data_IF_775855364319
#
_entry.id   IF_775855364319
#
_cell.length_a   1.000
_cell.length_b   1.000
_cell.length_c   1.000
_cell.angle_alpha   90.00
_cell.angle_beta   90.00
_cell.angle_gamma   90.00
#
_symmetry.space_group_name_H-M   'P 1'
#
loop_
_entity.id
_entity.type
_entity.pdbx_description
1 polymer ?
#
# COMPACT_ATOMS: atom_id res chain seq x y z
N UNK A 1 -34.36 -18.09 11.76
CA UNK A 1 -34.87 -19.18 10.84
C UNK A 1 -34.28 -18.49 9.52
N UNK A 2 -32.50 -17.87 10.02
CA UNK A 2 -31.33 -17.89 8.70
C UNK A 2 -30.25 -18.64 8.95
N UNK A 3 -30.21 -19.30 9.67
CA UNK A 3 -28.99 -20.33 10.49
C UNK A 3 -28.52 -21.35 9.37
N UNK A 4 -30.10 -21.88 8.73
CA UNK A 4 -30.14 -23.04 8.25
C UNK A 4 -30.06 -23.81 6.40
N UNK A 5 -29.69 -22.86 5.98
CA UNK A 5 -29.08 -22.20 4.21
C UNK A 5 -27.48 -22.53 4.14
N UNK A 6 -27.07 -22.16 4.70
CA UNK A 6 -25.59 -21.88 4.78
C UNK A 6 -24.93 -23.48 4.57
N UNK A 7 -25.41 -24.16 5.29
CA UNK A 7 -24.77 -25.47 5.55
C UNK A 7 -25.33 -26.63 4.24
N UNK A 8 -25.95 -26.81 3.15
CA UNK A 8 -26.45 -27.70 2.05
C UNK A 8 -25.20 -27.73 1.06
N UNK A 9 -24.08 -27.54 1.10
CA UNK A 9 -22.69 -27.65 0.28
C UNK A 9 -21.18 -27.81 0.32
N UNK A 10 -21.41 -28.09 2.14
CA UNK A 10 -19.88 -28.21 2.53
C UNK A 10 -18.66 -27.45 2.02
N UNK A 11 -19.76 -25.93 1.89
CA UNK A 11 -18.45 -24.93 1.41
C UNK A 11 -17.28 -24.91 2.37
N UNK A 12 -15.99 -24.11 1.82
CA UNK A 12 -14.94 -24.05 2.66
C UNK A 12 -15.28 -22.03 3.09
N UNK A 13 -16.36 -22.84 4.40
CA UNK A 13 -16.54 -21.34 5.20
C UNK A 13 -15.67 -21.89 6.57
N UNK A 14 -14.96 -21.03 7.15
CA UNK A 14 -14.62 -20.57 8.25
C UNK A 14 -15.44 -19.53 8.70
N UNK A 15 -16.84 -19.79 9.17
CA UNK A 15 -17.72 -18.54 9.35
C UNK A 15 -17.77 -17.22 10.06
N UNK A 16 -16.37 -17.34 10.52
CA UNK A 16 -16.05 -16.13 11.72
C UNK A 16 -14.60 -15.15 10.43
N UNK A 17 -13.95 -16.22 9.44
CA UNK A 17 -12.85 -15.69 8.87
C UNK A 17 -13.67 -14.99 7.79
N UNK A 18 -12.87 -13.67 7.61
CA UNK A 18 -13.17 -13.05 6.58
C UNK A 18 -12.68 -13.82 4.61
N UNK A 19 -11.53 -14.58 5.09
CA UNK A 19 -10.73 -15.97 4.28
C UNK A 19 -11.74 -16.64 3.83
N UNK A 20 -13.13 -16.56 3.51
CA UNK A 20 -14.36 -17.74 3.44
C UNK A 20 -14.88 -17.65 2.04
N UNK A 21 -15.00 -18.39 1.52
CA UNK A 21 -16.00 -18.83 0.45
C UNK A 21 -16.71 -17.79 -0.36
N UNK A 22 -17.76 -17.29 1.06
CA UNK A 22 -18.96 -16.59 0.80
C UNK A 22 -18.26 -14.95 0.35
N UNK A 23 -17.38 -14.49 1.40
CA UNK A 23 -17.05 -13.40 0.97
C UNK A 23 -15.79 -13.15 -0.46
N UNK A 24 -14.65 -14.20 -0.70
CA UNK A 24 -14.31 -14.04 -2.09
C UNK A 24 -15.24 -14.34 -2.84
N UNK A 25 -16.19 -15.34 -3.24
CA UNK A 25 -17.29 -15.35 -4.13
C UNK A 25 -18.30 -14.21 -4.32
N UNK A 26 -18.41 -13.22 -3.35
CA UNK A 26 -18.81 -11.86 -3.60
C UNK A 26 -18.07 -11.05 -4.53
N UNK A 27 -17.03 -10.57 -3.63
CA UNK A 27 -16.09 -10.12 -4.48
C UNK A 27 -15.51 -10.91 -6.21
N UNK A 28 -15.86 -12.19 -6.59
CA UNK A 28 -15.73 -12.76 -7.75
C UNK A 28 -16.82 -12.06 -8.25
N UNK A 29 -18.04 -12.45 -7.87
CA UNK A 29 -19.15 -12.35 -9.09
C UNK A 29 -19.01 -10.36 -9.43
N UNK A 30 -18.90 -9.53 -8.37
CA UNK A 30 -18.42 -8.01 -8.85
C UNK A 30 -17.81 -8.08 -9.78
N UNK A 31 -16.63 -8.40 -9.55
CA UNK A 31 -15.89 -8.69 -10.86
C UNK A 31 -16.16 -9.17 -12.38
N UNK A 32 -17.22 -10.09 -12.29
CA UNK A 32 -17.26 -11.40 -13.79
C UNK A 32 -18.51 -10.36 -13.96
N UNK A 33 -19.71 -9.40 -13.28
CA UNK A 33 -20.20 -8.47 -13.85
C UNK A 33 -20.13 -7.24 -14.39
N UNK A 34 -19.52 -6.37 -12.99
CA UNK A 34 -19.41 -5.59 -13.24
C UNK A 34 -17.88 -4.62 -13.79
N UNK A 35 -16.91 -4.92 -13.19
CA UNK A 35 -15.60 -4.86 -13.89
C UNK A 35 -14.56 -5.36 -13.45
N UNK A 36 -13.66 -6.14 -14.53
CA UNK A 36 -13.22 -7.08 -14.26
C UNK A 36 -11.61 -6.78 -13.45
N UNK A 37 -11.58 -5.36 -13.14
CA UNK A 37 -10.44 -4.58 -12.51
C UNK A 37 -11.04 -3.67 -11.80
N UNK A 38 -10.05 -3.54 -9.97
CA UNK A 38 -10.26 -2.53 -9.65
C UNK A 38 -9.09 -2.00 -8.91
N UNK A 39 -8.86 -0.31 -8.81
CA UNK A 39 -7.61 -0.32 -8.23
C UNK A 39 -8.32 0.93 -7.26
N UNK A 40 -7.71 0.70 -6.08
CA UNK A 40 -8.70 2.16 -4.99
C UNK A 40 -7.19 1.97 -3.73
N UNK A 41 -6.99 2.82 -2.91
CA UNK A 41 -5.93 3.39 -2.31
C UNK A 41 -7.03 3.07 -0.57
N UNK A 42 -6.21 2.63 0.49
CA UNK A 42 -6.53 2.10 1.36
C UNK A 42 -5.60 2.26 2.60
N UNK A 43 -6.61 3.03 3.53
CA UNK A 43 -5.53 3.23 5.11
C UNK A 43 -5.27 1.88 5.74
N UNK A 44 -3.83 2.45 6.11
CA UNK A 44 -2.77 1.42 6.29
C UNK A 44 -2.36 0.26 5.36
N UNK A 45 -2.54 0.68 4.06
CA UNK A 45 -1.37 -0.03 2.75
C UNK A 45 -0.82 0.64 2.17
N UNK A 46 0.19 0.38 2.14
CA UNK A 46 1.09 1.49 0.97
C UNK A 46 0.76 1.66 -0.40
N UNK A 47 0.71 2.73 -0.86
CA UNK A 47 -0.16 2.60 -2.21
C UNK A 47 -1.41 2.14 -2.89
N UNK A 48 -1.65 1.70 -3.66
CA UNK A 48 -2.90 1.32 -4.51
C UNK A 48 -2.99 -0.31 -4.45
N UNK A 49 -4.30 -0.83 -3.99
CA UNK A 49 -4.31 -2.16 -4.00
C UNK A 49 -5.10 -2.33 -5.58
N UNK A 50 -4.49 -3.21 -6.40
CA UNK A 50 -5.07 -3.73 -6.98
C UNK A 50 -5.70 -5.21 -6.98
N UNK A 51 -6.78 -5.41 -7.53
CA UNK A 51 -7.50 -6.39 -7.68
C UNK A 51 -8.25 -6.65 -9.33
N UNK A 52 -7.88 -7.79 -9.69
CA UNK A 52 -7.94 -8.41 -11.45
C UNK A 52 -8.63 -9.16 -11.90
N UNK A 53 -9.46 -9.86 -12.24
CA UNK A 53 -10.60 -10.97 -12.85
C UNK A 53 -9.67 -11.36 -13.80
N UNK A 54 -8.64 -12.49 -14.12
CA UNK A 54 -8.24 -13.10 -14.98
C UNK A 54 -9.20 -14.66 -15.63
N UNK A 55 -8.74 -14.51 -16.67
CA UNK A 55 -9.46 -16.03 -17.59
C UNK A 55 -8.79 -16.16 -18.44
N UNK A 56 -8.23 -18.32 -18.20
CA UNK A 56 -7.39 -18.52 -18.91
C UNK A 56 -8.58 -19.24 -20.17
N UNK A 57 -8.08 -19.07 -21.15
CA UNK A 57 -6.97 -18.90 -22.17
C UNK A 57 -6.75 -17.15 -22.40
N UNK A 58 -7.73 -16.68 -22.15
CA UNK A 58 -8.39 -15.44 -22.44
C UNK A 58 -7.29 -14.78 -22.41
N UNK A 59 -6.71 -14.32 -21.40
CA UNK A 59 -5.90 -13.38 -20.96
C UNK A 59 -4.48 -13.06 -20.98
N UNK A 60 -4.41 -14.47 -22.07
CA UNK A 60 -2.96 -15.02 -22.52
C UNK A 60 -3.12 -14.50 -23.98
N UNK A 61 -3.94 -14.37 -24.76
CA UNK A 61 -4.33 -14.67 -26.20
C UNK A 61 -3.76 -12.96 -26.85
N UNK A 62 -2.45 -12.58 -26.00
CA UNK A 62 -1.97 -11.63 -26.80
C UNK A 62 -0.10 -12.09 -26.93
N UNK A 63 0.48 -11.16 -27.98
CA UNK A 63 1.29 -11.85 -28.21
C UNK A 63 2.44 -12.03 -27.17
N UNK A 64 2.71 -10.97 -26.30
CA UNK A 64 3.64 -10.81 -25.05
C UNK A 64 3.53 -12.58 -24.32
N UNK A 65 1.51 -12.70 -23.65
CA UNK A 65 2.02 -14.15 -23.34
C UNK A 65 1.89 -15.07 -24.06
N UNK A 66 1.52 -15.04 -25.20
CA UNK A 66 1.91 -16.48 -25.62
C UNK A 66 3.65 -16.57 -25.85
N UNK A 67 4.21 -15.61 -25.87
CA UNK A 67 5.85 -15.39 -26.22
C UNK A 67 6.45 -15.88 -24.65
N UNK A 68 5.79 -15.50 -23.65
CA UNK A 68 5.79 -15.65 -22.01
C UNK A 68 5.59 -17.52 -22.31
N UNK A 69 4.47 -17.80 -22.70
CA UNK A 69 4.47 -19.45 -22.04
C UNK A 69 5.33 -19.86 -23.40
N UNK A 70 5.65 -19.70 -24.63
CA UNK A 70 6.39 -20.67 -25.58
C UNK A 70 7.92 -20.52 -24.52
N UNK A 71 8.10 -19.13 -23.80
CA UNK A 71 9.73 -19.07 -23.10
C UNK A 71 9.69 -19.89 -22.10
N UNK A 72 8.47 -20.46 -21.40
CA UNK A 72 8.29 -21.20 -20.19
C UNK A 72 8.51 -22.70 -21.39
N UNK A 73 8.85 -22.73 -21.98
CA UNK A 73 8.76 -24.62 -22.69
C UNK A 73 7.16 -24.89 -22.32
N UNK A 74 5.95 -24.19 -22.66
CA UNK A 74 4.60 -24.96 -22.87
C UNK A 74 3.75 -24.18 -23.97
N UNK A 75 2.70 -25.07 -24.87
CA UNK A 75 2.17 -24.44 -25.86
C UNK A 75 1.00 -24.38 -25.66
N UNK A 76 0.41 -23.91 -24.72
CA UNK A 76 -0.73 -23.03 -24.34
C UNK A 76 -0.92 -22.47 -23.08
N UNK A 77 -1.57 -21.90 -22.92
CA UNK A 77 -1.96 -21.69 -21.19
C UNK A 77 -2.78 -22.16 -19.99
N UNK A 78 -3.40 -23.69 -20.90
CA UNK A 78 -3.74 -24.63 -20.14
C UNK A 78 -2.97 -25.40 -19.35
N UNK A 79 -2.06 -25.67 -20.46
CA UNK A 79 -0.79 -26.41 -19.49
C UNK A 79 -0.02 -25.77 -18.46
N UNK A 80 0.23 -24.53 -18.33
CA UNK A 80 0.44 -23.18 -17.41
C UNK A 80 -0.82 -23.46 -16.29
N UNK A 81 -2.06 -23.70 -16.55
CA UNK A 81 -2.46 -23.84 -15.92
C UNK A 81 -2.83 -24.94 -14.61
N UNK A 82 -2.57 -26.15 -15.68
CA UNK A 82 -2.37 -27.48 -15.21
C UNK A 82 -1.31 -27.82 -14.04
N UNK A 83 0.31 -26.51 -14.17
CA UNK A 83 1.12 -27.07 -13.43
C UNK A 83 0.81 -25.89 -12.22
N UNK A 84 -0.29 -24.86 -12.19
CA UNK A 84 -0.81 -24.19 -11.36
C UNK A 84 -1.66 -24.30 -10.20
N UNK A 85 -2.89 -25.71 -11.13
CA UNK A 85 -3.78 -26.77 -10.47
C UNK A 85 -3.42 -27.74 -9.48
N UNK A 86 -1.96 -28.36 -10.02
CA UNK A 86 -1.03 -29.44 -9.08
C UNK A 86 -0.81 -28.69 -8.24
N UNK A 87 -0.86 -27.48 -7.64
CA UNK A 87 0.59 -26.78 -6.21
C UNK A 87 -0.92 -26.78 -5.40
N UNK A 88 -1.99 -26.36 -5.65
CA UNK A 88 -3.44 -26.72 -5.06
C UNK A 88 -3.92 -27.69 -5.45
N UNK A 89 -3.88 -28.79 -5.42
CA UNK A 89 -4.44 -30.42 -5.80
C UNK A 89 -5.75 -30.47 -6.16
N UNK A 90 -5.64 -29.39 -7.65
CA UNK A 90 -7.25 -29.37 -8.32
C UNK A 90 -6.67 -30.59 -9.65
N UNK A 91 -7.79 -30.99 -10.16
CA UNK A 91 -7.43 -32.43 -11.24
C UNK A 91 -6.86 -31.36 -12.37
N UNK A 92 -6.30 -32.06 -13.43
CA UNK A 92 -5.65 -31.39 -14.73
C UNK A 92 -6.82 -31.42 -15.46
N UNK A 93 -7.06 -30.41 -16.72
CA UNK A 93 -7.73 -30.30 -17.90
C UNK A 93 -7.53 -31.66 -18.82
N UNK A 94 -8.81 -32.48 -19.26
CA UNK A 94 -8.60 -33.27 -20.29
C UNK A 94 -8.51 -32.32 -21.29
N UNK A 95 -7.88 -33.27 -22.35
CA UNK A 95 -8.25 -32.87 -23.32
C UNK A 95 -9.08 -32.55 -24.34
N UNK A 96 -10.27 -32.63 -23.99
CA UNK A 96 -11.68 -32.61 -24.13
C UNK A 96 -12.13 -31.56 -23.42
N UNK A 97 -11.89 -30.79 -22.81
CA UNK A 97 -11.97 -29.69 -22.24
C UNK A 97 -11.19 -28.42 -22.84
N UNK A 98 -9.73 -28.87 -22.72
CA UNK A 98 -9.23 -28.16 -23.58
C UNK A 98 -9.24 -27.67 -25.09
N UNK A 99 -9.85 -28.64 -25.95
CA UNK A 99 -10.48 -28.83 -27.16
C UNK A 99 -11.99 -27.83 -26.99
N UNK A 100 -12.68 -27.69 -26.63
CA UNK A 100 -13.88 -26.62 -26.32
C UNK A 100 -13.86 -25.64 -25.88
N UNK A 101 -11.95 -24.76 -25.25
CA UNK A 101 -12.05 -23.52 -25.18
C UNK A 101 -12.64 -23.12 -24.12
N UNK A 102 -12.82 -23.56 -23.07
CA UNK A 102 -13.52 -23.23 -22.03
C UNK A 102 -12.62 -21.81 -20.89
N UNK A 103 -13.08 -21.18 -20.66
CA UNK A 103 -12.67 -20.26 -19.86
C UNK A 103 -12.29 -20.68 -18.12
N UNK A 104 -11.51 -20.56 -18.00
CA UNK A 104 -11.28 -20.63 -16.28
C UNK A 104 -10.46 -19.34 -15.61
N UNK A 105 -11.05 -19.29 -15.14
CA UNK A 105 -11.29 -17.80 -14.18
C UNK A 105 -10.37 -17.99 -12.58
N UNK A 106 -10.03 -16.99 -12.53
CA UNK A 106 -8.59 -16.49 -11.34
C UNK A 106 -9.05 -15.16 -10.80
N UNK A 107 -8.98 -14.83 -9.58
CA UNK A 107 -8.87 -12.88 -9.17
C UNK A 107 -7.13 -13.16 -8.62
N UNK A 108 -6.78 -12.06 -8.94
CA UNK A 108 -5.59 -11.51 -8.21
C UNK A 108 -5.63 -10.59 -7.88
N UNK A 109 -5.28 -10.39 -6.63
CA UNK A 109 -5.11 -9.15 -5.77
C UNK A 109 -3.39 -9.11 -5.30
N UNK A 110 -2.79 -7.78 -5.77
CA UNK A 110 -1.85 -6.96 -5.68
C UNK A 110 -1.99 -5.84 -4.16
N UNK A 111 -0.96 -5.73 -3.62
CA UNK A 111 -0.86 -4.40 -2.64
C UNK A 111 0.74 -5.19 -2.18
N UNK A 112 1.05 -3.49 -1.56
CA UNK A 112 2.04 -3.29 -0.67
C UNK A 112 1.92 -3.47 1.06
N UNK A 113 2.57 -4.65 1.53
CA UNK A 113 3.24 -4.50 2.78
C UNK A 113 4.10 -3.59 3.33
N UNK A 114 4.33 -3.42 4.85
CA UNK A 114 5.39 -3.02 6.07
C UNK A 114 6.12 -4.00 6.27
N UNK A 115 7.66 -4.10 5.49
CA UNK A 115 8.53 -4.76 5.75
C UNK A 115 8.71 -5.58 7.47
N UNK A 116 9.11 -6.94 7.29
CA UNK A 116 9.76 -7.18 8.43
C UNK A 116 10.79 -5.98 9.46
N UNK A 117 11.07 -5.84 10.40
CA UNK A 117 11.97 -5.25 11.34
C UNK A 117 13.02 -5.33 10.54
N UNK A 118 13.60 -6.17 10.53
CA UNK A 118 15.02 -6.68 10.52
C UNK A 118 15.20 -6.55 8.85
N UNK A 119 14.33 -6.21 8.14
CA UNK A 119 14.33 -6.03 6.54
C UNK A 119 14.57 -4.62 5.77
N UNK A 120 13.87 -3.52 7.12
CA UNK A 120 13.62 -1.88 7.17
C UNK A 120 14.99 -1.51 6.68
N UNK A 121 15.98 -1.69 6.60
CA UNK A 121 16.97 -1.32 6.61
C UNK A 121 17.39 -1.12 4.86
N UNK A 122 16.47 -2.09 4.04
CA UNK A 122 16.72 -2.33 2.50
C UNK A 122 15.91 -2.33 1.92
N UNK A 123 14.12 -2.32 1.92
CA UNK A 123 13.32 -2.36 1.91
C UNK A 123 12.26 -1.61 2.62
N UNK A 124 11.44 -0.58 1.65
CA UNK A 124 10.80 0.20 2.42
C UNK A 124 9.12 -0.49 2.31
N UNK A 125 9.26 -1.11 1.50
CA UNK A 125 7.91 -1.90 1.36
C UNK A 125 7.97 -3.07 0.75
N UNK A 126 6.97 -4.14 0.97
CA UNK A 126 7.08 -5.48 0.51
C UNK A 126 5.78 -5.78 -0.50
N UNK A 127 6.17 -6.41 -1.59
CA UNK A 127 4.68 -6.62 -2.65
C UNK A 127 4.55 -7.77 -2.07
N UNK A 128 3.32 -8.33 -2.24
CA UNK A 128 2.11 -9.18 -1.99
C UNK A 128 1.29 -10.10 -3.02
N UNK A 129 1.62 -10.54 -4.04
CA UNK A 129 0.62 -11.40 -4.81
C UNK A 129 -0.12 -12.40 -4.33
N UNK A 130 -1.35 -12.53 -4.19
CA UNK A 130 -2.48 -13.61 -3.72
C UNK A 130 -3.33 -13.98 -4.97
N UNK A 131 -3.06 -15.37 -5.43
CA UNK A 131 -4.03 -15.47 -6.39
C UNK A 131 -4.98 -17.13 -5.88
N UNK A 132 -6.62 -16.38 -5.97
CA UNK A 132 -7.48 -16.97 -5.75
C UNK A 132 -8.33 -17.95 -6.93
N UNK A 133 -8.32 -19.11 -6.84
CA UNK A 133 -8.78 -20.03 -7.75
C UNK A 133 -10.11 -20.82 -6.81
N UNK A 134 -11.44 -20.51 -7.45
CA UNK A 134 -12.72 -21.44 -7.17
C UNK A 134 -12.69 -22.69 -7.84
N UNK A 135 -12.73 -23.71 -6.95
CA UNK A 135 -13.13 -25.08 -7.47
C UNK A 135 -14.30 -25.64 -6.57
N UNK A 136 -14.47 -26.83 -6.84
CA UNK A 136 -15.36 -28.06 -6.41
C UNK A 136 -14.45 -29.11 -5.53
N UNK A 137 -14.84 -29.09 -4.45
CA UNK A 137 -14.68 -29.80 -3.20
C UNK A 137 -15.45 -30.98 -2.97
N UNK A 138 -15.24 -32.68 -3.40
CA UNK A 138 -16.61 -33.09 -3.24
C UNK A 138 -17.84 -32.82 -3.38
N UNK A 139 -18.07 -32.08 -4.41
CA UNK A 139 -19.30 -31.29 -5.41
C UNK A 139 -19.20 -31.25 -6.03
N UNK A 140 -20.20 -31.32 -6.64
CA UNK A 140 -20.81 -30.89 -8.46
C UNK A 140 -21.21 -29.46 -8.85
N UNK A 141 -20.85 -28.83 -7.67
CA UNK A 141 -20.92 -26.93 -8.05
C UNK A 141 -19.89 -26.63 -7.19
N UNK A 142 -19.04 -25.39 -7.66
CA UNK A 142 -18.33 -24.82 -7.01
C UNK A 142 -18.59 -24.17 -5.62
N UNK A 143 -18.13 -24.75 -4.83
CA UNK A 143 -18.02 -24.51 -3.12
C UNK A 143 -16.69 -24.44 -2.73
N UNK A 144 -15.22 -24.29 -2.97
CA UNK A 144 -14.26 -23.95 -2.34
C UNK A 144 -13.09 -23.43 -3.35
N UNK A 145 -12.20 -22.92 -2.77
CA UNK A 145 -11.12 -21.66 -3.23
C UNK A 145 -9.87 -22.59 -2.76
N UNK A 146 -9.16 -22.17 -3.57
CA UNK A 146 -7.49 -22.14 -2.83
C UNK A 146 -6.97 -21.31 -2.96
N UNK A 147 -6.06 -20.99 -2.25
CA UNK A 147 -4.71 -19.83 -2.28
C UNK A 147 -3.36 -19.93 -2.83
N UNK A 148 -2.95 -19.06 -3.67
CA UNK A 148 -1.62 -19.08 -4.17
C UNK A 148 -0.74 -17.65 -3.63
N UNK A 149 0.57 -18.02 -3.68
CA UNK A 149 0.73 -16.49 -2.95
C UNK A 149 2.54 -16.47 -3.44
N UNK A 150 2.97 -15.25 -3.42
CA UNK A 150 4.50 -15.34 -3.62
C UNK A 150 4.25 -13.42 -3.55
N UNK A 151 5.45 -13.15 -2.83
CA UNK A 151 6.10 -11.72 -2.62
C UNK A 151 6.87 -10.60 -4.07
N UNK A 152 7.50 -11.31 -5.09
CA UNK A 152 7.65 -10.75 -5.60
C UNK A 152 6.76 -10.50 -7.01
N UNK A 153 7.83 -9.15 -7.69
CA UNK A 153 7.42 -8.65 -9.19
C UNK A 153 7.19 -9.55 -10.26
N UNK A 154 5.99 -9.68 -10.67
CA UNK A 154 6.16 -10.63 -12.25
C UNK A 154 6.24 -9.75 -13.19
N UNK A 155 7.46 -10.36 -13.08
CA UNK A 155 8.28 -8.86 -14.77
C UNK A 155 7.77 -10.24 -15.85
N UNK A 156 7.35 -11.39 -15.45
CA UNK A 156 6.93 -11.90 -16.72
C UNK A 156 5.66 -12.74 -15.84
N UNK A 157 4.56 -12.54 -16.65
CA UNK A 157 3.15 -13.24 -15.82
C UNK A 157 3.03 -14.61 -15.79
N UNK A 158 3.36 -15.24 -16.86
CA UNK A 158 3.02 -16.55 -16.84
C UNK A 158 4.44 -17.03 -15.44
N UNK A 159 5.80 -16.80 -15.86
CA UNK A 159 6.82 -17.26 -15.03
C UNK A 159 6.34 -16.64 -13.43
N UNK A 160 5.54 -16.06 -13.19
CA UNK A 160 5.21 -15.39 -12.31
C UNK A 160 3.67 -16.27 -11.21
N UNK A 161 3.02 -16.68 -12.32
CA UNK A 161 2.04 -18.14 -12.07
C UNK A 161 2.89 -18.92 -11.99
N UNK A 162 3.83 -19.63 -12.58
CA UNK A 162 4.57 -20.92 -11.89
C UNK A 162 5.82 -20.74 -10.63
N UNK A 163 5.81 -19.70 -10.46
CA UNK A 163 6.79 -19.28 -8.94
C UNK A 163 5.55 -19.38 -7.82
N UNK A 164 4.24 -18.93 -7.66
CA UNK A 164 3.17 -18.93 -6.76
C UNK A 164 3.32 -20.17 -5.67
N UNK A 165 3.09 -20.43 -4.96
CA UNK A 165 3.06 -21.49 -3.82
C UNK A 165 1.77 -21.60 -3.01
N UNK A 166 1.11 -22.81 -3.39
CA UNK A 166 0.27 -22.81 -2.36
C UNK A 166 0.61 -22.51 -0.69
N UNK A 167 -0.94 -21.98 -0.26
CA UNK A 167 -0.46 -21.11 1.27
C UNK A 167 -1.97 -21.93 2.04
N UNK A 168 -1.98 -21.81 3.42
CA UNK A 168 -2.95 -21.98 4.05
C UNK A 168 -2.45 -20.08 5.01
N UNK A 169 -3.29 -19.09 5.09
CA UNK A 169 -3.06 -17.83 5.75
C UNK A 169 -3.48 -18.02 7.14
N UNK A 170 -3.37 -19.22 7.58
CA UNK A 170 -3.61 -19.24 9.43
C UNK A 170 -2.19 -20.17 9.42
N UNK A 171 -1.41 -20.49 8.52
CA UNK A 171 -0.69 -20.93 9.20
C UNK A 171 0.65 -20.08 8.16
N UNK A 172 1.61 -19.11 8.84
CA UNK A 172 2.12 -18.44 7.87
C UNK A 172 3.93 -19.01 8.31
N UNK A 173 4.69 -19.43 7.36
CA UNK A 173 5.97 -20.13 7.33
C UNK A 173 7.20 -18.96 7.44
N UNK A 174 6.83 -17.97 7.67
CA UNK A 174 8.03 -16.57 7.92
C UNK A 174 7.38 -15.61 8.23
N UNK A 175 8.43 -14.43 9.04
CA UNK A 175 7.64 -12.91 9.28
C UNK A 175 6.90 -12.34 8.14
N UNK A 176 7.80 -12.47 7.12
CA UNK A 176 6.90 -11.72 5.35
C UNK A 176 5.39 -12.10 5.54
N UNK A 177 5.44 -13.16 5.05
CA UNK A 177 4.04 -13.99 5.21
C UNK A 177 2.99 -13.84 6.18
N UNK A 178 3.63 -13.91 7.63
CA UNK A 178 2.88 -13.22 9.17
C UNK A 178 2.09 -12.18 8.57
N UNK A 179 3.17 -10.91 8.22
CA UNK A 179 2.69 -9.65 8.09
C UNK A 179 1.83 -9.31 6.54
N UNK A 180 2.27 -10.18 5.03
CA UNK A 180 1.58 -10.03 4.52
C UNK A 180 0.04 -11.14 4.39
N UNK A 181 -0.33 -11.73 5.01
CA UNK A 181 -1.29 -12.50 5.50
C UNK A 181 -2.31 -11.57 6.17
N UNK A 182 -1.72 -11.24 7.15
CA UNK A 182 -2.57 -10.29 7.99
C UNK A 182 -2.83 -9.23 7.52
N UNK A 183 -2.50 -8.72 6.42
CA UNK A 183 -2.76 -7.29 5.52
C UNK A 183 -3.66 -7.53 4.13
N UNK A 184 -3.50 -9.12 4.65
CA UNK A 184 -4.64 -9.81 3.17
C UNK A 184 -5.43 -9.82 3.52
N UNK A 185 -6.00 -10.19 5.32
CA UNK A 185 -7.28 -9.97 6.06
C UNK A 185 -7.99 -8.31 6.29
N UNK A 186 -7.00 -7.42 6.11
CA UNK A 186 -7.18 -6.34 5.92
C UNK A 186 -8.02 -5.66 4.70
N UNK A 187 -6.64 -5.99 3.04
CA UNK A 187 -7.54 -5.89 2.22
C UNK A 187 -8.40 -6.40 1.91
N UNK A 188 -9.40 -7.61 1.79
CA UNK A 188 -9.90 -8.47 1.76
C UNK A 188 -11.62 -7.36 2.69
N UNK A 189 -11.25 -6.80 3.40
CA UNK A 189 -12.40 -5.85 4.17
C UNK A 189 -12.66 -4.69 3.33
N UNK A 190 -11.36 -3.84 2.83
CA UNK A 190 -11.30 -3.29 2.00
C UNK A 190 -12.00 -3.24 0.89
N UNK A 191 -11.92 -4.06 0.33
CA UNK A 191 -11.83 -4.68 -0.62
C UNK A 191 -14.11 -4.68 -0.83
N UNK A 192 -14.24 -5.21 0.10
CA UNK A 192 -15.73 -5.47 0.55
C UNK A 192 -16.09 -3.97 0.70
N UNK A 193 -15.81 -3.05 1.86
CA UNK A 193 -15.92 -1.75 1.66
C UNK A 193 -16.35 -0.90 0.40
N UNK A 194 -15.07 -0.90 -0.50
CA UNK A 194 -14.85 -0.89 -1.67
C UNK A 194 -16.32 -0.64 -2.67
N UNK A 195 -16.64 -2.22 -2.96
CA UNK A 195 -17.60 -2.53 -3.42
C UNK A 195 -18.78 -2.56 -2.76
N UNK A 196 -19.08 -1.58 -1.92
CA UNK A 196 -20.58 -2.63 -1.11
C UNK A 196 -20.74 -3.44 -0.64
N UNK A 197 -20.33 -4.88 -1.16
CA UNK A 197 -20.24 -5.89 -0.83
C UNK A 197 -20.84 -6.40 0.94
N UNK A 198 -21.63 -7.16 0.66
CA UNK A 198 -22.41 -7.73 2.35
C UNK A 198 -21.73 -8.77 2.56
N UNK A 199 -20.81 -7.91 4.00
CA UNK A 199 -19.75 -9.23 4.79
C UNK A 199 -20.47 -9.50 5.67
N UNK A 200 -20.87 -11.30 5.72
CA UNK A 200 -21.93 -12.17 6.82
C UNK A 200 -21.80 -11.65 8.30
N UNK A 201 -22.79 -11.19 8.75
CA UNK A 201 -22.43 -10.87 10.75
C UNK A 201 -21.39 -11.42 11.29
N UNK A 202 -21.55 -12.84 10.91
CA UNK A 202 -20.25 -14.23 11.78
C UNK A 202 -19.25 -13.78 11.54
N UNK A 203 -18.54 -13.15 10.22
CA UNK A 203 -17.47 -12.74 9.61
C UNK A 203 -16.91 -11.97 11.15
N UNK A 204 -15.51 -11.94 11.59
CA UNK A 204 -14.69 -11.07 12.59
C UNK A 204 -13.89 -10.04 11.98
N UNK A 205 -14.51 -9.10 11.70
CA UNK A 205 -13.90 -7.80 10.75
C UNK A 205 -12.69 -7.67 11.43
N UNK A 206 -11.36 -7.61 10.50
CA UNK A 206 -10.20 -7.09 11.04
C UNK A 206 -10.45 -5.49 11.50
N UNK A 207 -11.22 -5.01 10.84
CA UNK A 207 -11.10 -2.88 11.39
C UNK A 207 -12.51 -2.98 11.63
N UNK A 208 -12.43 -2.17 12.62
CA UNK A 208 -14.37 -1.87 12.82
C UNK A 208 -14.47 -0.45 12.08
N UNK A 209 -13.24 0.13 11.72
CA UNK A 209 -13.06 2.07 10.88
C UNK A 209 -13.09 1.43 9.70
N UNK A 210 -13.56 2.81 9.07
CA UNK A 210 -13.44 2.37 7.43
C UNK A 210 -12.00 2.76 7.50
N UNK A 211 -11.90 1.61 5.95
CA UNK A 211 -10.87 1.20 5.45
C UNK A 211 -10.16 1.92 4.34
N UNK A 212 -11.37 2.56 3.47
CA UNK A 212 -11.28 3.30 2.07
C UNK A 212 -10.69 4.82 2.63
N UNK A 213 -9.60 4.81 1.89
CA UNK A 213 -8.63 6.07 1.56
C UNK A 213 -9.77 7.45 1.89
N UNK A 214 -9.51 8.10 2.83
CA UNK A 214 -10.55 10.05 2.01
C UNK A 214 -9.85 9.86 0.68
N UNK A 215 -11.02 10.74 0.18
CA UNK A 215 -10.53 11.34 -1.28
C UNK A 215 -9.69 12.43 -0.62
N UNK A 216 -8.35 12.70 -0.91
CA UNK A 216 -7.83 14.02 -0.74
C UNK A 216 -8.30 15.38 -0.91
N UNK A 217 -8.63 16.12 -0.09
CA UNK A 217 -9.98 17.90 -0.01
C UNK A 217 -8.53 18.56 0.62
N UNK A 218 -9.62 19.87 0.47
CA UNK A 218 -8.53 21.04 1.23
C UNK A 218 -8.61 20.82 2.33
N UNK A 219 -9.15 19.97 3.11
CA UNK A 219 -9.39 20.35 4.79
C UNK A 219 -7.80 19.48 4.84
N UNK A 220 -7.80 18.14 4.07
CA UNK A 220 -6.03 17.64 4.48
C UNK A 220 -4.96 18.63 4.13
N UNK A 221 -4.66 19.78 3.16
CA UNK A 221 -4.21 20.52 3.11
C UNK A 221 -4.07 21.72 4.36
N UNK A 222 -4.91 21.86 4.77
CA UNK A 222 -5.17 22.55 5.92
C UNK A 222 -4.50 22.24 7.30
N UNK A 223 -4.99 20.98 7.16
CA UNK A 223 -4.28 20.48 8.29
C UNK A 223 -3.12 20.47 8.36
N UNK A 224 -2.60 19.78 7.22
CA UNK A 224 -1.02 19.90 6.54
C UNK A 224 0.17 21.28 6.91
N UNK A 225 -0.32 22.11 6.51
CA UNK A 225 0.25 23.63 6.44
C UNK A 225 -0.41 23.45 8.48
N UNK A 226 -1.14 23.31 8.73
CA UNK A 226 -1.69 23.32 10.54
C UNK A 226 -0.38 23.25 11.25
N UNK A 227 0.11 21.99 11.20
CA UNK A 227 1.05 20.87 11.92
C UNK A 227 2.42 21.72 11.55
N UNK A 228 2.63 21.59 10.40
CA UNK A 228 4.00 21.86 9.77
C UNK A 228 4.62 23.43 10.46
N UNK A 229 3.68 24.47 10.31
CA UNK A 229 3.33 25.77 11.26
C UNK A 229 3.30 25.58 11.75
N UNK A 230 3.48 24.57 12.82
CA UNK A 230 2.56 24.71 14.51
C UNK A 230 1.63 25.03 14.93
N UNK A 231 0.60 25.57 13.82
CA UNK A 231 -0.44 26.60 14.52
C UNK A 231 0.07 28.14 14.13
N UNK A 232 1.29 28.23 13.89
CA UNK A 232 1.64 29.83 13.80
C UNK A 232 1.28 30.38 12.75
N UNK A 233 0.34 29.61 12.02
CA UNK A 233 0.38 30.64 10.25
C UNK A 233 -1.33 31.15 10.63
N UNK A 234 -1.58 32.57 9.87
CA UNK A 234 -2.53 33.13 10.02
C UNK A 234 -4.18 32.10 9.47
N UNK A 235 -5.27 32.40 9.92
CA UNK A 235 -5.98 31.60 8.89
C UNK A 235 -6.28 32.02 7.71
N UNK A 236 -6.80 33.40 7.55
CA UNK A 236 -6.65 33.50 6.24
C UNK A 236 -5.84 32.96 5.42
N UNK A 237 -4.16 33.11 5.71
CA UNK A 237 -2.94 32.73 4.43
C UNK A 237 -3.35 31.26 4.17
N UNK A 238 -3.89 30.79 5.76
CA UNK A 238 -3.55 28.48 5.67
C UNK A 238 -4.81 28.89 4.91
N UNK A 239 -5.72 29.22 4.96
CA UNK A 239 -7.00 29.14 3.64
C UNK A 239 -6.70 29.26 2.28
N UNK A 240 -6.63 30.22 1.73
CA UNK A 240 -5.47 30.72 0.42
C UNK A 240 -4.31 29.61 -0.05
N UNK A 241 -3.27 29.34 0.87
CA UNK A 241 -2.61 28.34 0.50
C UNK A 241 -2.79 27.14 0.57
N UNK A 242 -3.89 26.35 1.15
CA UNK A 242 -4.50 24.96 1.18
C UNK A 242 -5.11 25.39 -0.03
N UNK A 243 -5.57 26.39 -0.45
CA UNK A 243 -6.72 26.06 -1.54
C UNK A 243 -5.51 26.07 -2.83
N UNK A 244 -4.58 26.55 -2.73
CA UNK A 244 -3.71 26.99 -4.18
C UNK A 244 -3.07 25.31 -4.20
N UNK A 245 -2.47 24.79 -3.03
CA UNK A 245 -1.86 23.58 -2.86
C UNK A 245 -2.39 22.35 -3.36
N UNK A 246 -4.34 22.64 -3.08
CA UNK A 246 -5.32 21.33 -3.84
C UNK A 246 -5.42 21.83 -4.81
N UNK A 247 -5.66 23.00 -5.66
CA UNK A 247 -5.78 22.57 -7.15
C UNK A 247 -4.24 22.30 -8.40
N UNK A 248 -3.36 22.31 -7.66
CA UNK A 248 -2.14 22.43 -8.02
C UNK A 248 -1.90 21.01 -8.30
N UNK A 249 -2.55 20.05 -7.11
CA UNK A 249 -2.88 18.68 -6.76
C UNK A 249 -3.73 17.75 -7.78
N UNK A 250 -4.92 18.59 -8.03
CA UNK A 250 -5.77 18.37 -8.99
C UNK A 250 -5.78 18.34 -10.35
N UNK A 251 -4.87 19.08 -10.40
CA UNK A 251 -4.18 19.76 -11.87
C UNK A 251 -2.89 18.96 -11.89
N UNK A 252 -2.17 18.13 -11.22
CA UNK A 252 -1.14 16.85 -11.30
C UNK A 252 0.05 17.40 -11.70
N UNK A 253 0.16 18.67 -10.85
CA UNK A 253 1.77 19.63 -11.37
C UNK A 253 2.45 18.64 -10.33
N UNK A 254 3.54 17.80 -10.95
CA UNK A 254 4.25 16.88 -9.91
C UNK A 254 5.59 17.33 -10.21
N UNK A 255 6.02 18.84 -10.42
CA UNK A 255 6.67 19.58 -10.15
C UNK A 255 6.60 21.23 -9.61
N UNK A 256 6.62 21.34 -8.60
CA UNK A 256 6.69 22.67 -8.00
C UNK A 256 8.02 22.63 -8.47
N UNK A 257 8.75 24.06 -9.30
CA UNK A 257 9.47 24.78 -9.41
C UNK A 257 9.79 25.03 -8.27
N UNK A 258 10.84 24.59 -7.14
CA UNK A 258 11.37 24.94 -6.09
C UNK A 258 12.47 25.62 -6.20
N UNK A 259 13.37 25.63 -7.50
CA UNK A 259 14.58 26.39 -7.44
C UNK A 259 14.62 27.80 -7.81
N UNK A 260 13.19 28.91 -7.62
CA UNK A 260 13.03 29.94 -8.13
C UNK A 260 11.95 30.59 -7.27
N UNK A 261 11.26 30.01 -5.80
CA UNK A 261 10.75 30.47 -5.20
C UNK A 261 9.85 29.32 -3.95
N UNK A 262 10.48 29.22 -2.82
CA UNK A 262 10.14 28.52 -2.34
C UNK A 262 8.43 29.20 -1.37
N UNK A 263 7.68 29.97 -2.45
CA UNK A 263 6.64 31.05 -1.84
C UNK A 263 5.66 29.95 -1.78
N UNK A 264 5.30 28.39 -2.07
CA UNK A 264 4.62 27.92 -1.17
C UNK A 264 4.70 27.74 0.16
N UNK A 265 5.52 28.45 0.62
CA UNK A 265 5.40 28.16 2.04
C UNK A 265 5.50 29.19 2.83
N UNK A 266 4.63 30.08 2.24
CA UNK A 266 5.15 31.81 2.70
C UNK A 266 3.75 31.58 3.65
N UNK A 267 4.40 31.83 4.78
CA UNK A 267 3.74 31.40 6.58
C UNK A 267 4.01 30.57 7.23
N UNK A 268 4.61 29.42 6.46
CA UNK A 268 5.09 28.34 7.48
C UNK A 268 6.85 28.75 7.50
N UNK A 269 7.49 28.67 9.15
CA UNK A 269 8.84 28.79 9.70
C UNK A 269 9.69 27.30 9.02
N UNK A 270 10.01 27.66 7.86
CA UNK A 270 11.22 26.97 7.38
C UNK A 270 12.46 27.62 6.90
N UNK A 271 13.96 26.85 7.27
CA UNK A 271 14.85 27.28 6.79
C UNK A 271 15.57 26.19 5.58
N UNK A 272 15.88 27.17 4.56
CA UNK A 272 16.68 26.25 3.54
C UNK A 272 18.16 26.54 4.00
N UNK A 273 19.01 25.24 3.29
CA UNK A 273 20.40 24.68 3.63
C UNK A 273 20.99 24.13 2.94
N UNK A 274 22.61 24.65 2.07
CA UNK A 274 22.71 23.40 2.02
C UNK A 274 23.51 22.55 2.21
N UNK A 275 23.17 21.52 1.88
CA UNK A 275 24.00 20.27 2.68
C UNK A 275 24.98 19.77 3.27
N UNK A 276 26.70 21.24 3.18
CA UNK A 276 27.24 21.27 3.76
C UNK A 276 27.01 22.55 4.87
N UNK A 277 26.87 21.97 6.29
CA UNK A 277 26.52 23.11 7.25
C UNK A 277 27.47 22.07 8.56
N UNK A 278 27.84 23.34 9.37
CA UNK A 278 28.62 22.72 10.48
C UNK A 278 27.86 22.78 11.85
N UNK A 279 28.09 22.49 13.24
CA UNK A 279 26.87 22.50 13.90
C UNK A 279 26.66 23.71 14.51
N UNK A 280 27.68 25.19 14.35
CA UNK A 280 27.45 26.48 14.92
C UNK A 280 25.66 27.21 14.10
N UNK A 281 26.54 26.50 12.77
CA UNK A 281 25.21 26.82 11.27
C UNK A 281 24.51 26.23 11.76
N UNK A 282 23.85 24.82 12.69
CA UNK A 282 22.41 24.35 12.80
C UNK A 282 22.07 24.92 14.25
N UNK A 283 22.55 25.01 14.99
CA UNK A 283 22.65 25.90 16.12
C UNK A 283 21.60 26.84 15.51
N UNK A 284 22.13 27.96 14.96
CA UNK A 284 21.72 28.96 14.38
C UNK A 284 20.40 28.50 13.66
N UNK A 285 20.12 27.62 12.49
CA UNK A 285 18.98 27.43 12.07
C UNK A 285 17.87 26.91 13.02
N UNK A 286 18.31 25.91 13.93
CA UNK A 286 17.49 25.15 14.95
C UNK A 286 16.48 26.37 15.88
N UNK A 287 17.66 27.02 16.21
CA UNK A 287 17.57 28.38 17.10
C UNK A 287 16.37 29.29 16.40
N UNK A 288 16.23 29.96 15.30
CA UNK A 288 15.59 30.69 14.54
C UNK A 288 14.52 29.82 14.07
N UNK A 289 14.56 28.15 13.82
CA UNK A 289 13.16 27.54 13.27
C UNK A 289 12.18 27.89 14.88
N UNK A 290 12.66 27.60 16.08
CA UNK A 290 11.50 27.57 17.25
C UNK A 290 11.71 28.80 18.25
N UNK A 291 12.08 29.74 18.01
CA UNK A 291 12.57 31.19 18.25
C UNK A 291 12.88 30.72 19.82
N UNK A 292 14.31 30.55 20.48
CA UNK A 292 14.54 30.43 21.75
C UNK A 292 16.31 29.55 21.44
N UNK A 293 17.43 30.11 21.99
CA UNK A 293 18.65 29.39 21.81
C UNK A 293 18.53 28.11 22.05
N UNK A 294 19.34 27.45 21.29
CA UNK A 294 19.42 26.07 20.94
C UNK A 294 20.49 25.40 21.00
N UNK A 295 21.02 24.89 22.01
CA UNK A 295 22.71 24.06 22.19
C UNK A 295 22.46 22.47 22.46
N UNK A 296 23.22 22.17 21.70
CA UNK A 296 23.28 20.16 21.99
C UNK A 296 24.70 19.88 21.75
N UNK A 297 25.09 18.93 22.47
CA UNK A 297 26.29 18.10 22.84
C UNK A 297 26.28 17.23 21.28
N UNK A 298 27.77 17.27 21.04
CA UNK A 298 27.75 16.67 19.46
C UNK A 298 29.90 16.43 19.79
N UNK A 299 29.89 15.17 18.94
CA UNK A 299 31.55 15.31 18.92
C UNK A 299 32.55 15.99 18.15
N UNK A 300 33.56 16.41 18.61
CA UNK A 300 34.61 17.06 17.55
C UNK A 300 34.47 16.65 16.08
N UNK A 301 34.33 17.85 15.16
CA UNK A 301 34.46 17.42 13.70
C UNK A 301 33.18 16.53 13.00
N UNK A 302 32.15 16.55 14.02
CA UNK A 302 30.70 16.32 13.19
C UNK A 302 30.03 17.80 12.48
N UNK A 303 29.47 16.98 11.48
CA UNK A 303 29.19 18.25 10.12
C UNK A 303 28.13 17.36 9.59
N UNK A 304 27.21 18.55 8.80
CA UNK A 304 26.32 17.63 8.30
C UNK A 304 24.84 16.80 8.80
N UNK A 305 24.39 15.95 7.85
CA UNK A 305 23.85 14.91 8.16
C UNK A 305 24.18 14.00 9.38
N UNK A 306 25.75 14.18 9.06
CA UNK A 306 26.21 13.81 10.72
C UNK A 306 25.50 14.04 12.18
N UNK A 307 25.20 15.50 12.52
CA UNK A 307 24.36 16.26 13.51
C UNK A 307 22.92 16.06 13.58
N UNK A 308 22.24 15.06 13.10
CA UNK A 308 21.07 15.26 13.43
C UNK A 308 20.93 13.90 14.18
N UNK A 309 21.45 13.02 14.87
CA UNK A 309 20.75 11.78 15.92
C UNK A 309 21.46 12.76 17.19
N UNK A 310 22.39 14.18 16.99
CA UNK A 310 22.11 14.35 18.17
C UNK A 310 21.66 16.16 18.73
N UNK A 311 20.92 16.12 17.00
CA UNK A 311 20.09 17.70 17.05
C UNK A 311 18.74 16.85 17.84
N UNK A 312 18.55 15.99 17.15
CA UNK A 312 16.90 14.87 17.52
C UNK A 312 17.03 14.86 18.80
N UNK A 313 18.06 14.25 19.87
CA UNK A 313 18.10 13.74 20.72
C UNK A 313 17.80 15.28 21.67
N UNK A 314 18.46 16.45 21.50
CA UNK A 314 17.82 17.34 22.48
C UNK A 314 16.37 18.26 22.14
N UNK A 315 16.25 18.16 20.45
CA UNK A 315 14.88 18.56 20.51
C UNK A 315 13.53 17.68 20.94
N UNK A 316 14.01 16.28 21.21
CA UNK A 316 13.08 15.58 21.93
C UNK A 316 13.08 15.74 23.57
N UNK A 317 13.88 16.23 24.00
CA UNK A 317 13.43 17.22 25.26
C UNK A 317 12.43 17.85 25.51
N UNK A 318 11.91 18.31 24.46
CA UNK A 318 11.27 19.52 24.49
C UNK A 318 9.77 19.50 23.67
N UNK A 319 9.70 17.81 23.50
CA UNK A 319 8.90 17.30 22.07
C UNK A 319 9.18 17.76 21.02
N UNK A 320 10.24 17.96 20.65
CA UNK A 320 9.89 18.46 18.93
C UNK A 320 10.78 17.09 18.35
N UNK A 321 10.75 18.02 16.81
CA UNK A 321 11.25 16.70 15.95
C UNK A 321 11.72 17.61 14.82
N UNK A 322 12.78 17.48 14.07
CA UNK A 322 13.24 18.22 12.96
C UNK A 322 12.81 17.08 11.77
N UNK A 323 12.84 17.89 11.14
CA UNK A 323 12.18 17.35 9.58
C UNK A 323 12.68 18.26 8.21
N UNK A 324 12.56 17.47 7.56
CA UNK A 324 13.07 18.15 6.13
C UNK A 324 12.25 17.89 5.15
N UNK A 325 11.94 18.93 4.05
CA UNK A 325 10.84 18.79 2.85
C UNK A 325 12.01 18.03 1.84
N UNK A 326 11.74 17.28 1.02
CA UNK A 326 12.58 17.08 -0.29
C UNK A 326 12.83 17.92 -1.19
N UNK A 327 14.03 18.03 -1.14
CA UNK A 327 14.46 19.02 -2.20
C UNK A 327 14.60 18.72 -3.79
N UNK A 328 14.58 17.76 -3.96
CA UNK A 328 14.55 16.79 -5.35
C UNK A 328 16.49 17.23 -5.56
N UNK A 329 17.01 17.71 -4.59
CA UNK A 329 18.40 18.48 -4.42
C UNK A 329 19.27 18.12 -3.71
N UNK A 330 20.49 18.64 -3.98
CA UNK A 330 21.64 18.58 -2.52
C UNK A 330 21.35 20.21 -1.65
N UNK A 331 20.48 20.30 -1.12
CA UNK A 331 19.74 21.08 -0.36
C UNK A 331 18.76 20.44 1.12
N UNK A 332 18.74 21.14 2.24
CA UNK A 332 17.91 20.74 3.03
C UNK A 332 16.81 21.96 2.87
N UNK A 333 15.68 21.36 3.08
CA UNK A 333 14.23 22.73 3.82
C UNK A 333 13.84 22.43 4.99
N UNK A 334 14.67 22.65 6.17
CA UNK A 334 13.77 22.50 7.34
C UNK A 334 13.08 23.02 8.13
N UNK A 335 11.66 21.84 9.02
CA UNK A 335 11.30 22.31 9.66
C UNK A 335 11.01 21.40 10.73
N UNK A 336 10.39 22.52 12.28
CA UNK A 336 10.39 21.79 13.18
C UNK A 336 8.87 21.56 13.66
N UNK A 337 8.72 20.22 13.94
CA UNK A 337 6.80 19.75 14.04
C UNK A 337 7.26 19.36 15.83
N UNK A 338 5.61 19.48 16.03
CA UNK A 338 5.47 18.48 17.07
C UNK A 338 5.96 16.83 17.52
N UNK A 339 6.40 16.66 17.95
CA UNK A 339 6.83 15.15 17.98
C UNK A 339 5.33 14.20 17.92
N UNK A 340 4.71 14.42 18.81
CA UNK A 340 3.20 13.99 18.73
C UNK A 340 2.47 14.08 17.45
N UNK A 341 2.88 14.97 16.46
CA UNK A 341 2.06 14.97 15.32
C UNK A 341 2.91 14.50 13.82
N UNK A 342 4.07 14.33 14.30
CA UNK A 342 5.22 13.38 12.55
C UNK A 342 4.48 12.71 12.34
N UNK A 343 3.72 11.71 13.38
CA UNK A 343 2.93 10.54 12.49
C UNK A 343 1.64 11.25 11.12
N UNK A 344 1.24 12.12 11.98
CA UNK A 344 0.19 12.26 11.01
C UNK A 344 0.30 13.25 9.94
N UNK A 345 1.80 14.26 10.48
CA UNK A 345 2.25 14.95 9.38
C UNK A 345 2.97 13.75 7.82
N UNK A 346 3.25 12.86 8.38
CA UNK A 346 4.07 11.90 7.14
C UNK A 346 2.64 11.15 6.80
N UNK A 347 2.06 10.80 7.38
CA UNK A 347 0.14 10.17 6.84
C UNK A 347 -0.01 11.43 5.55
N UNK A 348 0.05 12.39 6.43
CA UNK A 348 -0.81 13.66 5.30
C UNK A 348 0.06 14.16 3.65
N UNK A 349 1.73 13.71 4.14
CA UNK A 349 2.66 13.90 3.28
C UNK A 349 2.04 12.98 2.23
N UNK A 350 1.76 11.99 2.59
CA UNK A 350 1.07 10.89 1.02
C UNK A 350 -0.12 11.12 1.22
N UNK A 351 -0.56 11.53 1.42
CA UNK A 351 -2.21 12.30 1.08
C UNK A 351 -2.26 13.19 -0.27
N UNK A 352 -1.56 13.96 0.53
CA UNK A 352 -1.18 15.89 -0.47
C UNK A 352 0.07 15.30 -1.40
N UNK A 353 0.82 14.38 -1.59
CA UNK A 353 2.15 14.23 -2.47
C UNK A 353 3.15 14.91 -1.89
N UNK A 354 3.04 15.90 -0.84
CA UNK A 354 4.13 16.49 -0.19
C UNK A 354 5.06 15.84 0.12
N UNK A 355 6.85 15.36 -0.27
CA UNK A 355 7.55 14.69 0.07
C UNK A 355 7.94 15.02 1.27
N UNK A 356 8.22 14.58 2.48
CA UNK A 356 8.79 14.86 3.62
C UNK A 356 9.40 13.89 4.24
N UNK A 357 11.10 14.34 4.37
CA UNK A 357 12.21 13.55 4.80
C UNK A 357 12.05 13.60 6.88
N UNK A 358 12.23 12.05 7.69
CA UNK A 358 12.49 12.61 8.53
C UNK A 358 13.84 11.97 9.10
N UNK A 359 14.18 12.82 9.66
CA UNK A 359 15.73 13.38 9.71
C UNK A 359 16.32 12.31 10.45
#
# INVERSE_FOLDING_TARGET
MSSFFSNLFNRNNDPKSIVSFDVLYEVYSHLYHESSRLNFKMKGIHDTVSVALYSIPDSFDHDEGKAEIKKAGFNNAYEILNEVYKKVNIGPLSDEEIKEGLNYYYIHIEFFSKPAPEMKKRLKHVLNNFIVFFCCTNSAETNDFKLLYNNSYFYDYTRGLLELKAVDIKEPTNEIQKIGFKDFEIVLHGICEYLGAEIPATVVKPSTESLIAESTSVEHFQEFLKLISRGEMEEELLESQAQILFEAFEEGIEDYDYDDEFDFFEGVNCWNSDWKFDAEEAEAIVSDLIDQDFKFDYPEETYSHDLFPYIQKELAKQELELMSYDTKGDSYLFFVANKNEVDRILELSELTKIEIDQL
#
